data_IF_435552426579
#
_entry.id   IF_435552426579
#
_cell.length_a   1.000
_cell.length_b   1.000
_cell.length_c   1.000
_cell.angle_alpha   90.00
_cell.angle_beta   90.00
_cell.angle_gamma   90.00
#
_symmetry.space_group_name_H-M   'P 1'
#
loop_
_entity.id
_entity.type
_entity.pdbx_description
1 polymer ?
#
# COMPACT_ATOMS: atom_id res chain seq x y z
N UNK A 1 -10.59 9.40 25.07
CA UNK A 1 -10.58 9.33 24.34
C UNK A 1 -9.23 9.47 23.49
N UNK A 2 -9.04 8.20 23.13
CA UNK A 2 -6.93 8.12 23.23
C UNK A 2 -6.62 9.26 22.05
N UNK A 3 -7.30 9.16 21.15
CA UNK A 3 -6.50 10.42 19.90
C UNK A 3 -6.18 11.90 20.46
N UNK A 4 -6.88 12.23 21.49
CA UNK A 4 -6.64 13.92 22.43
C UNK A 4 -5.57 13.47 22.94
N UNK A 5 -5.35 12.35 23.71
CA UNK A 5 -4.21 12.26 24.48
C UNK A 5 -2.37 11.97 23.66
N UNK A 6 -2.87 11.69 22.38
CA UNK A 6 -1.67 11.66 21.29
C UNK A 6 -1.25 10.44 21.42
N UNK A 7 -1.76 9.19 21.85
CA UNK A 7 -1.75 7.54 21.50
C UNK A 7 -1.49 7.20 20.58
N UNK A 8 -1.66 7.68 20.00
CA UNK A 8 -1.89 7.40 17.86
C UNK A 8 -1.03 8.53 17.56
N UNK A 9 0.03 7.57 16.42
CA UNK A 9 0.81 8.17 15.68
C UNK A 9 0.41 7.84 14.40
N UNK A 10 0.68 8.69 13.09
CA UNK A 10 0.70 8.22 11.50
C UNK A 10 2.31 8.71 11.31
N UNK A 11 2.43 7.92 10.90
CA UNK A 11 3.72 7.75 9.96
C UNK A 11 4.69 8.62 11.22
N UNK A 12 5.00 7.76 12.33
CA UNK A 12 5.57 8.58 14.28
C UNK A 12 5.70 9.31 13.91
N UNK A 13 4.44 10.37 14.29
CA UNK A 13 4.36 11.19 14.35
C UNK A 13 2.36 11.79 15.27
N UNK A 14 2.54 11.82 16.71
CA UNK A 14 1.21 11.67 17.34
C UNK A 14 0.61 12.76 16.57
N UNK A 15 -0.87 12.33 16.35
CA UNK A 15 -1.91 13.21 15.78
C UNK A 15 -3.31 13.21 17.36
N UNK A 16 -3.52 14.23 17.93
CA UNK A 16 -4.33 14.58 18.16
C UNK A 16 -5.96 14.99 17.53
N UNK A 17 -5.54 14.97 16.30
CA UNK A 17 -6.94 15.55 15.42
C UNK A 17 -7.85 14.12 14.73
N UNK A 18 -8.95 14.09 14.90
CA UNK A 18 -9.82 12.84 14.52
C UNK A 18 -10.12 12.54 13.40
N UNK A 19 -9.96 14.08 12.46
CA UNK A 19 -10.02 14.33 11.11
C UNK A 19 -8.36 14.43 10.01
N UNK A 20 -7.80 14.30 10.86
CA UNK A 20 -6.01 14.31 10.57
C UNK A 20 -6.45 13.43 9.32
N UNK A 21 -6.63 13.59 8.13
CA UNK A 21 -6.33 12.48 6.62
C UNK A 21 -5.91 11.70 6.65
N UNK A 22 -5.50 10.16 6.69
CA UNK A 22 -4.98 9.57 6.68
C UNK A 22 -5.28 8.99 5.53
N UNK A 23 -3.79 8.62 4.53
CA UNK A 23 -4.06 7.60 3.33
C UNK A 23 -4.06 6.60 2.81
N UNK A 24 -3.31 6.19 2.02
CA UNK A 24 -2.97 5.26 1.08
C UNK A 24 -1.50 5.08 1.74
N UNK A 25 -0.74 3.64 1.98
CA UNK A 25 0.64 3.85 2.49
C UNK A 25 0.81 3.99 4.01
N UNK A 26 -0.08 4.86 4.66
CA UNK A 26 0.18 5.49 5.74
C UNK A 26 0.10 4.39 6.53
N UNK A 27 1.17 3.99 8.18
CA UNK A 27 1.24 3.62 8.82
C UNK A 27 0.86 4.05 10.05
N UNK A 28 -0.39 3.72 10.61
CA UNK A 28 -0.56 4.20 12.10
C UNK A 28 -0.41 3.09 13.16
N UNK A 29 0.33 3.69 14.36
CA UNK A 29 0.76 3.47 15.27
C UNK A 29 0.29 3.35 16.62
N UNK A 30 0.02 2.45 17.53
CA UNK A 30 -0.16 2.49 18.96
C UNK A 30 0.31 2.12 20.12
N UNK A 31 1.58 2.86 20.15
CA UNK A 31 2.69 2.71 21.29
C UNK A 31 2.35 2.19 21.87
N UNK A 32 1.50 2.22 22.94
CA UNK A 32 1.03 1.75 24.10
C UNK A 32 0.63 0.27 24.31
N UNK A 33 -0.01 -0.05 23.45
CA UNK A 33 -0.71 -1.65 22.73
C UNK A 33 0.31 -2.38 21.79
N UNK A 34 1.30 -1.63 21.05
CA UNK A 34 2.48 -2.14 20.60
C UNK A 34 1.60 -2.59 18.82
N UNK A 35 0.45 -2.16 18.65
CA UNK A 35 -0.25 -2.73 17.64
C UNK A 35 0.17 -1.87 15.73
N UNK A 36 0.83 -2.06 15.32
CA UNK A 36 0.90 -1.30 13.86
C UNK A 36 0.02 -1.75 12.45
N UNK A 37 -0.56 -0.82 12.12
CA UNK A 37 -1.07 -1.06 10.70
C UNK A 37 -0.68 -0.10 9.74
N UNK A 38 -1.02 -0.94 8.39
CA UNK A 38 -0.94 -0.05 7.47
C UNK A 38 -2.19 0.33 6.88
N UNK A 39 -2.37 0.98 6.10
CA UNK A 39 -3.40 1.57 5.66
C UNK A 39 -3.20 1.06 3.91
N UNK A 40 -4.19 0.14 3.81
CA UNK A 40 -4.48 -0.50 2.43
C UNK A 40 -5.46 -0.41 1.58
N UNK A 41 -5.59 -0.73 0.27
CA UNK A 41 -6.95 -0.51 -0.38
C UNK A 41 -7.55 -2.38 -0.53
N UNK A 42 -8.56 -2.38 -0.15
CA UNK A 42 -9.24 -3.81 -0.56
C UNK A 42 -9.91 -4.11 -1.91
N UNK A 43 -9.60 -5.30 -2.60
CA UNK A 43 -10.58 -5.84 -3.77
C UNK A 43 -11.58 -4.74 -4.24
N UNK A 44 -12.53 -4.63 -3.00
CA UNK A 44 -13.47 -3.43 -3.45
C UNK A 44 -13.21 -2.18 -3.41
N UNK A 45 -12.49 -1.99 -3.24
CA UNK A 45 -12.14 -0.18 -3.22
C UNK A 45 -11.93 0.60 -2.06
N UNK A 46 -12.18 -0.14 -0.88
CA UNK A 46 -12.50 0.26 0.63
C UNK A 46 -10.53 0.11 1.37
N UNK A 47 -10.89 1.02 2.27
CA UNK A 47 -9.26 1.30 2.90
C UNK A 47 -9.46 -0.18 3.34
N UNK A 48 -8.54 -0.49 3.86
CA UNK A 48 -8.38 -2.30 4.74
C UNK A 48 -6.79 -1.87 5.74
N UNK A 49 -7.35 -2.63 6.85
CA UNK A 49 -6.01 -2.19 8.46
C UNK A 49 -5.18 -3.84 7.74
N UNK A 50 -3.63 -3.66 7.99
CA UNK A 50 -2.61 -4.47 7.76
C UNK A 50 -2.10 -4.37 8.77
N UNK A 51 -2.27 -5.41 9.93
CA UNK A 51 -1.33 -5.50 10.59
C UNK A 51 0.24 -5.84 10.20
N UNK A 52 1.17 -4.84 10.76
CA UNK A 52 2.67 -5.07 10.60
C UNK A 52 3.62 -5.44 11.18
N UNK A 53 4.79 -5.65 11.19
CA UNK A 53 5.82 -5.89 11.90
C UNK A 53 6.19 -4.51 12.46
N UNK A 54 7.61 -4.69 13.63
CA UNK A 54 7.91 -3.63 13.86
C UNK A 54 8.95 -3.13 12.91
N UNK A 55 9.68 -4.20 12.28
CA UNK A 55 10.69 -3.66 11.28
C UNK A 55 9.95 -3.03 10.05
N UNK A 56 8.65 -3.46 9.42
CA UNK A 56 8.28 -3.34 8.22
C UNK A 56 7.23 -1.91 8.58
N UNK A 57 6.94 -1.44 9.67
CA UNK A 57 6.37 -0.32 10.02
C UNK A 57 7.24 1.03 10.10
N UNK A 58 8.78 0.34 9.83
CA UNK A 58 9.53 1.63 9.95
C UNK A 58 9.22 2.38 8.46
N UNK A 59 9.02 1.01 7.30
CA UNK A 59 9.05 1.37 5.92
C UNK A 59 7.87 1.95 5.42
N UNK A 60 7.66 2.78 4.60
CA UNK A 60 6.66 3.85 3.77
C UNK A 60 7.08 3.52 2.36
N UNK A 61 6.13 3.02 1.54
CA UNK A 61 6.46 3.34 -0.21
C UNK A 61 5.83 4.53 -0.20
N UNK A 62 6.46 5.68 -1.64
CA UNK A 62 5.89 6.42 -1.82
C UNK A 62 6.15 7.03 -3.31
N UNK A 63 5.16 6.76 -3.83
CA UNK A 63 5.00 7.02 -5.30
C UNK A 63 5.47 8.74 -6.07
N UNK A 64 6.32 8.66 -6.79
CA UNK A 64 6.67 10.12 -6.99
C UNK A 64 5.91 10.14 -8.46
N UNK A 65 5.01 11.68 -7.62
CA UNK A 65 3.65 12.55 -9.04
C UNK A 65 4.40 13.37 -9.53
N UNK A 66 5.37 14.19 -8.90
CA UNK A 66 5.91 15.12 -10.34
C UNK A 66 7.81 15.53 -9.55
N UNK A 67 8.10 15.81 -10.44
CA UNK A 67 9.82 16.32 -10.44
C UNK A 67 9.89 17.78 -11.10
N UNK A 68 10.51 18.81 -9.97
CA UNK A 68 10.71 19.83 -10.52
C UNK A 68 12.04 20.38 -9.93
N UNK A 69 12.25 21.84 -10.39
CA UNK A 69 13.75 22.13 -9.62
C UNK A 69 13.21 23.67 -8.77
N UNK A 70 13.50 23.60 -7.84
CA UNK A 70 13.18 24.15 -6.54
C UNK A 70 13.70 26.00 -6.99
N UNK A 71 13.80 26.84 -6.38
CA UNK A 71 14.49 28.06 -6.21
C UNK A 71 16.10 27.99 -5.87
N UNK A 72 16.95 28.06 -6.10
CA UNK A 72 18.49 27.75 -6.21
C UNK A 72 18.90 26.24 -6.67
N UNK A 73 17.83 26.44 -7.95
CA UNK A 73 18.49 25.14 -8.55
C UNK A 73 18.30 24.02 -7.70
N UNK A 74 17.85 23.32 -6.57
CA UNK A 74 17.22 22.36 -5.93
C UNK A 74 15.97 21.17 -6.34
N UNK A 75 16.69 20.35 -6.94
CA UNK A 75 15.73 18.79 -7.54
C UNK A 75 15.03 18.70 -6.18
N UNK A 76 13.75 18.85 -6.46
CA UNK A 76 12.76 18.18 -5.41
C UNK A 76 11.97 17.24 -5.94
N UNK A 77 11.54 16.18 -5.77
CA UNK A 77 10.33 15.33 -5.87
C UNK A 77 9.40 15.30 -4.82
N UNK A 78 8.28 15.41 -5.83
CA UNK A 78 6.84 15.13 -4.70
C UNK A 78 6.55 14.36 -4.95
N UNK A 79 5.55 13.63 -4.14
CA UNK A 79 5.30 11.92 -3.50
C UNK A 79 3.56 12.40 -3.31
N UNK A 80 3.20 11.09 -3.87
CA UNK A 80 1.73 10.89 -3.85
C UNK A 80 1.04 11.18 -2.15
N UNK A 81 1.82 11.11 -1.25
CA UNK A 81 1.52 11.50 0.53
C UNK A 81 1.74 13.00 1.03
N UNK A 82 2.36 13.72 -0.43
CA UNK A 82 2.44 15.36 -0.55
C UNK A 82 3.50 15.73 0.08
N UNK A 83 4.43 14.44 0.29
CA UNK A 83 6.27 14.78 0.91
C UNK A 83 7.02 15.08 -0.54
N UNK A 84 8.06 16.43 -0.01
CA UNK A 84 8.67 16.85 -0.95
C UNK A 84 10.26 16.33 -0.21
N UNK A 85 10.68 15.54 -1.26
CA UNK A 85 12.10 14.88 -1.26
C UNK A 85 12.87 15.88 -1.78
N UNK A 86 13.71 16.49 -0.98
CA UNK A 86 14.90 17.29 -1.84
C UNK A 86 16.54 16.14 -2.28
N UNK A 87 16.96 16.38 -3.73
CA UNK A 87 18.17 15.63 -3.99
C UNK A 87 17.54 14.47 -3.82
N UNK A 88 16.41 14.09 -5.09
CA UNK A 88 16.16 12.69 -4.96
C UNK A 88 17.47 12.16 -5.73
N UNK A 89 17.55 10.85 -6.05
CA UNK A 89 18.45 9.60 -6.47
C UNK A 89 17.98 10.52 -8.06
N UNK A 90 19.43 10.88 -9.15
CA UNK A 90 19.05 11.42 -10.14
C UNK A 90 18.66 10.55 -11.16
N UNK A 91 18.21 9.36 -11.00
CA UNK A 91 17.85 8.41 -12.11
C UNK A 91 15.82 8.29 -11.75
N UNK A 92 15.91 9.00 -10.77
CA UNK A 92 13.99 8.76 -10.50
C UNK A 92 13.35 9.77 -11.16
N UNK A 93 12.37 9.01 -12.02
CA UNK A 93 11.71 9.29 -12.72
C UNK A 93 9.90 9.37 -11.74
N UNK A 94 8.79 9.96 -13.05
CA UNK A 94 7.35 10.21 -12.60
C UNK A 94 7.18 8.89 -12.22
N UNK A 95 6.08 7.84 -11.34
CA UNK A 95 5.66 6.93 -11.40
C UNK A 95 6.53 6.07 -10.48
N UNK A 96 7.81 5.94 -10.48
CA UNK A 96 8.82 5.42 -9.50
C UNK A 96 8.05 5.17 -8.21
N UNK A 97 8.82 4.45 -7.48
CA UNK A 97 8.38 4.25 -6.17
C UNK A 97 9.55 4.86 -5.06
N UNK A 98 9.68 5.08 -4.30
CA UNK A 98 11.23 5.88 -3.19
C UNK A 98 9.85 4.83 -1.88
N UNK A 99 11.65 3.62 -2.01
CA UNK A 99 11.50 3.30 -0.45
C UNK A 99 11.92 4.06 0.72
N UNK A 100 11.47 4.97 1.38
CA UNK A 100 11.37 5.73 2.85
C UNK A 100 11.50 4.87 4.38
N UNK A 101 12.50 5.32 4.91
CA UNK A 101 12.43 5.10 6.18
C UNK A 101 12.06 6.20 6.75
N UNK A 102 10.50 5.83 7.80
CA UNK A 102 9.91 6.90 8.56
C UNK A 102 10.65 7.42 10.09
N UNK A 103 11.27 6.70 10.38
CA UNK A 103 11.92 7.00 11.91
C UNK A 103 13.29 7.83 11.42
N UNK A 104 14.02 7.30 10.09
CA UNK A 104 15.74 7.92 10.21
C UNK A 104 15.43 9.06 8.93
N UNK A 105 14.05 9.51 8.48
CA UNK A 105 13.47 10.17 7.47
C UNK A 105 14.45 10.11 6.14
N UNK A 106 14.82 9.50 5.45
CA UNK A 106 15.60 8.93 4.71
C UNK A 106 15.31 7.88 3.76
N UNK A 107 15.91 8.39 2.12
CA UNK A 107 15.01 7.37 1.15
C UNK A 107 16.47 5.98 1.40
N UNK A 108 15.97 5.39 1.23
CA UNK A 108 16.66 3.50 1.09
C UNK A 108 16.94 3.07 0.23
N UNK A 109 15.85 3.07 -0.77
CA UNK A 109 15.81 2.48 -2.24
C UNK A 109 14.91 2.88 -3.02
N UNK A 110 15.26 2.73 -4.45
CA UNK A 110 14.31 3.27 -5.53
C UNK A 110 14.03 2.05 -6.46
N UNK A 111 12.42 1.54 -6.38
CA UNK A 111 11.74 0.99 -7.55
C UNK A 111 11.30 1.37 -8.60
N UNK A 112 11.76 1.21 -9.76
CA UNK A 112 11.46 1.55 -10.98
C UNK A 112 10.20 1.22 -11.58
N UNK A 113 9.36 2.31 -11.87
CA UNK A 113 8.34 1.93 -12.89
C UNK A 113 8.74 1.08 -14.03
N UNK A 114 8.50 -0.16 -14.20
CA UNK A 114 9.04 -0.99 -15.65
C UNK A 114 8.41 -2.74 -15.57
N UNK A 115 8.02 -2.49 -16.53
CA UNK A 115 7.56 -4.66 -17.08
C UNK A 115 8.64 -5.04 -15.99
N UNK A 116 7.48 -6.24 -15.90
CA UNK A 116 7.63 -7.65 -14.69
C UNK A 116 7.52 -6.81 -13.29
N UNK A 117 7.04 -5.34 -12.81
CA UNK A 117 7.00 -5.03 -11.22
C UNK A 117 5.61 -5.81 -11.06
N UNK A 118 5.87 -5.85 -9.67
CA UNK A 118 4.79 -5.96 -8.62
C UNK A 118 4.38 -4.95 -8.51
N UNK A 119 2.68 -4.34 -8.55
CA UNK A 119 1.81 -3.16 -8.79
C UNK A 119 0.86 -3.34 -7.99
N UNK A 120 -0.06 -2.53 -7.40
CA UNK A 120 -1.31 -2.21 -6.92
C UNK A 120 -1.77 -0.86 -7.62
N UNK A 121 -3.08 -1.28 -7.94
CA UNK A 121 -4.09 -0.44 -8.38
C UNK A 121 -4.97 0.48 -7.01
N UNK A 122 -4.06 1.89 -7.29
CA UNK A 122 -5.23 2.76 -6.10
C UNK A 122 -6.31 3.24 -6.72
N UNK A 123 -6.43 3.63 -8.21
CA UNK A 123 -7.69 3.95 -8.22
C UNK A 123 -8.82 3.68 -9.38
N UNK A 124 -9.79 3.89 -9.77
CA UNK A 124 -10.53 3.23 -10.65
C UNK A 124 -11.25 2.53 -10.52
N UNK A 125 -12.23 1.38 -11.47
CA UNK A 125 -12.61 -0.14 -11.14
C UNK A 125 -11.75 -1.05 -10.81
N UNK A 126 -10.81 -1.00 -11.06
CA UNK A 126 -9.74 -1.96 -10.43
C UNK A 126 -8.81 -1.92 -8.91
N UNK A 127 -9.21 -1.12 -8.11
CA UNK A 127 -9.29 -0.15 -7.18
C UNK A 127 -8.34 -1.26 -6.32
N UNK A 128 -7.26 -1.89 -5.79
CA UNK A 128 -6.48 -2.78 -4.89
C UNK A 128 -6.87 -4.24 -5.34
N UNK A 129 -6.52 -4.00 -6.60
CA UNK A 129 -6.15 -5.52 -7.63
C UNK A 129 -4.70 -5.35 -7.56
N UNK A 130 -4.08 -6.65 -7.32
CA UNK A 130 -2.52 -6.54 -7.69
C UNK A 130 -2.40 -7.40 -8.17
N UNK A 131 -1.37 -6.78 -9.55
CA UNK A 131 -0.77 -7.65 -10.50
C UNK A 131 1.00 -7.16 -10.64
N UNK A 132 1.11 -7.74 -12.04
CA UNK A 132 2.56 -7.29 -12.49
C UNK A 132 2.42 -6.65 -13.86
N UNK A 133 3.03 -5.96 -14.11
CA UNK A 133 3.42 -5.39 -15.12
C UNK A 133 3.60 -6.07 -16.37
N UNK A 134 2.65 -6.59 -17.54
CA UNK A 134 3.29 -6.47 -18.58
C UNK A 134 3.74 -5.45 -19.63
N UNK A 135 2.82 -4.69 -19.97
CA UNK A 135 2.57 -3.99 -21.05
C UNK A 135 2.34 -2.22 -20.47
N UNK A 136 2.70 -1.41 -20.75
CA UNK A 136 2.61 0.03 -21.05
C UNK A 136 2.27 0.73 -22.17
N UNK A 137 1.30 0.95 -22.29
CA UNK A 137 0.98 1.55 -23.74
C UNK A 137 0.87 2.98 -23.72
N UNK A 138 1.43 3.98 -24.06
CA UNK A 138 2.08 5.64 -24.53
C UNK A 138 0.85 6.35 -25.51
N UNK A 139 -0.35 6.65 -24.68
CA UNK A 139 -1.04 7.27 -26.04
C UNK A 139 -1.40 8.87 -25.97
N UNK A 140 -0.51 9.75 -26.67
CA UNK A 140 0.27 11.25 -27.19
C UNK A 140 -1.14 12.05 -26.75
N UNK A 141 -1.35 13.13 -26.24
CA UNK A 141 -2.83 13.46 -26.04
C UNK A 141 -3.93 12.76 -24.98
N UNK A 142 -3.53 11.19 -24.70
CA UNK A 142 -4.61 10.89 -23.56
C UNK A 142 -4.15 9.85 -22.58
N UNK A 143 -4.66 9.30 -21.73
CA UNK A 143 -4.59 8.66 -20.83
C UNK A 143 -3.34 7.57 -21.16
N UNK A 144 -1.90 7.39 -20.59
CA UNK A 144 -1.23 6.12 -20.76
C UNK A 144 -2.08 4.54 -20.09
N UNK A 145 -2.45 3.51 -20.92
CA UNK A 145 -2.93 2.41 -20.15
C UNK A 145 -1.31 1.20 -19.83
N UNK A 146 -2.05 0.73 -18.85
CA UNK A 146 -0.85 -0.41 -18.26
C UNK A 146 -1.89 -1.43 -18.29
N UNK A 147 -1.23 -2.55 -18.68
CA UNK A 147 -1.43 -3.63 -18.94
C UNK A 147 -1.02 -4.79 -17.87
N UNK A 148 -1.80 -5.41 -16.71
CA UNK A 148 -1.25 -5.83 -15.37
C UNK A 148 -2.08 -7.48 -15.74
N UNK A 149 -1.48 -8.09 -15.04
CA UNK A 149 -1.90 -9.54 -15.25
C UNK A 149 -1.47 -9.76 -13.58
N UNK A 150 -2.55 -10.72 -13.00
CA UNK A 150 -3.15 -11.31 -11.74
C UNK A 150 -2.07 -12.49 -11.64
N UNK A 151 -2.38 -12.75 -10.39
CA UNK A 151 -1.49 -14.19 -10.21
C UNK A 151 -2.31 -15.07 -10.21
N UNK A 152 -3.35 -15.25 -10.91
CA UNK A 152 -4.66 -16.09 -11.46
C UNK A 152 -4.20 -16.39 -12.63
N UNK A 153 -3.93 -15.37 -13.35
CA UNK A 153 -3.31 -15.52 -14.39
C UNK A 153 -4.19 -14.61 -15.50
N UNK A 154 -4.77 -14.24 -14.76
CA UNK A 154 -6.05 -13.27 -15.42
C UNK A 154 -5.28 -11.98 -15.97
N UNK A 155 -6.04 -11.23 -16.97
CA UNK A 155 -5.20 -10.05 -17.47
C UNK A 155 -5.99 -8.65 -17.45
N UNK A 156 -6.21 -7.91 -16.82
CA UNK A 156 -6.76 -6.57 -17.12
C UNK A 156 -5.75 -5.04 -17.51
N UNK A 157 -6.50 -4.62 -17.91
CA UNK A 157 -6.07 -2.77 -18.15
C UNK A 157 -6.51 -1.90 -17.25
N UNK A 158 -5.38 -1.25 -16.95
CA UNK A 158 -5.99 0.48 -16.21
C UNK A 158 -5.33 1.39 -16.17
N UNK A 159 -5.27 2.74 -16.10
CA UNK A 159 -4.49 3.92 -16.16
C UNK A 159 -3.20 3.73 -15.99
N UNK A 160 -2.29 4.17 -16.40
CA UNK A 160 -0.95 4.11 -16.00
C UNK A 160 -0.59 5.45 -14.34
N UNK A 161 -1.15 5.76 -14.49
CA UNK A 161 -1.38 7.00 -13.63
C UNK A 161 -2.02 6.32 -12.30
N UNK A 162 -2.81 5.33 -12.37
CA UNK A 162 -3.53 4.44 -11.04
C UNK A 162 -2.44 3.68 -10.50
N UNK A 163 -1.28 2.92 -11.09
CA UNK A 163 -0.54 2.07 -10.80
C UNK A 163 0.56 2.69 -9.68
N UNK A 164 0.85 1.74 -8.58
CA UNK A 164 1.63 1.73 -7.58
C UNK A 164 2.25 0.77 -7.10
N UNK A 165 3.96 0.97 -7.72
CA UNK A 165 4.49 -0.13 -7.34
C UNK A 165 5.33 -0.38 -6.24
N UNK A 166 4.94 -1.88 -5.57
CA UNK A 166 5.02 -2.39 -4.09
C UNK A 166 6.36 -3.49 -4.29
N UNK A 167 6.81 -3.71 -5.40
CA UNK A 167 7.65 -4.66 -5.04
C UNK A 167 8.80 -4.89 -6.53
N UNK A 168 9.58 -6.22 -6.45
CA UNK A 168 10.26 -6.35 -7.70
C UNK A 168 9.56 -7.02 -8.27
N UNK A 169 8.82 -8.12 -8.01
CA UNK A 169 7.92 -8.95 -9.14
C UNK A 169 6.95 -9.69 -7.51
N UNK A 170 6.01 -10.12 -7.86
CA UNK A 170 4.76 -10.56 -7.12
C UNK A 170 5.04 -11.34 -5.94
N UNK A 171 6.58 -12.48 -5.90
CA UNK A 171 7.03 -13.23 -4.79
C UNK A 171 7.44 -12.09 -3.61
N UNK A 172 7.95 -11.04 -4.18
CA UNK A 172 9.33 -10.02 -3.72
C UNK A 172 8.45 -8.82 -3.43
N UNK A 173 7.66 -8.53 -2.50
CA UNK A 173 7.20 -7.37 -2.25
C UNK A 173 7.60 -7.20 -0.95
N UNK A 174 8.17 -5.55 -0.92
CA UNK A 174 8.10 -4.92 -0.29
C UNK A 174 7.42 -4.54 1.13
N UNK A 175 6.18 -4.93 1.38
CA UNK A 175 5.33 -4.92 2.04
C UNK A 175 4.49 -5.96 2.37
N UNK A 176 3.63 -6.41 3.25
CA UNK A 176 2.57 -7.20 3.28
C UNK A 176 1.87 -6.48 3.01
N UNK A 177 0.53 -7.18 2.33
CA UNK A 177 -1.34 -6.65 1.43
C UNK A 177 -1.83 -7.54 2.21
N UNK A 178 -3.31 -7.52 2.21
CA UNK A 178 -4.05 -7.74 2.91
C UNK A 178 -4.44 -9.74 2.30
N UNK A 179 -5.54 -9.94 2.86
CA UNK A 179 -5.46 -11.11 2.99
C UNK A 179 -5.38 -11.62 1.45
N UNK A 180 -6.55 -11.57 0.65
CA UNK A 180 -6.88 -11.95 -0.68
C UNK A 180 -6.01 -11.78 -1.39
N UNK A 181 -4.81 -11.12 -0.94
CA UNK A 181 -3.51 -10.73 -1.99
C UNK A 181 -3.89 -10.02 -3.49
N UNK A 182 -4.72 -9.36 -3.38
CA UNK A 182 -5.31 -8.43 -4.59
C UNK A 182 -6.07 -9.26 -5.86
N UNK A 183 -6.78 -10.44 -5.67
CA UNK A 183 -7.25 -11.48 -6.21
C UNK A 183 -8.90 -10.85 -6.43
N UNK A 184 -9.31 -10.31 -7.65
CA UNK A 184 -10.60 -9.96 -7.90
C UNK A 184 -11.54 -11.51 -8.28
N UNK A 185 -12.47 -12.08 -7.23
CA UNK A 185 -12.92 -13.55 -7.13
C UNK A 185 -14.46 -13.04 -7.56
N UNK A 186 -14.80 -14.18 -8.32
CA UNK A 186 -16.27 -13.71 -8.90
C UNK A 186 -17.43 -14.08 -7.53
N UNK A 187 -18.52 -13.58 -7.83
CA UNK A 187 -19.36 -13.71 -6.69
C UNK A 187 -19.64 -15.37 -6.49
N UNK A 188 -19.38 -15.95 -7.21
CA UNK A 188 -19.74 -17.77 -6.84
C UNK A 188 -18.65 -17.78 -5.95
N UNK A 189 -17.09 -17.78 -6.49
CA UNK A 189 -16.08 -18.11 -5.80
C UNK A 189 -16.14 -17.14 -4.06
N UNK A 190 -16.48 -15.81 -4.03
CA UNK A 190 -16.35 -15.62 -3.22
C UNK A 190 -17.63 -16.20 -2.12
N UNK A 191 -19.21 -16.74 -2.72
CA UNK A 191 -20.04 -17.70 -1.50
C UNK A 191 -19.09 -18.64 -1.44
N UNK A 192 -18.36 -19.42 -1.84
CA UNK A 192 -17.66 -20.60 -1.72
C UNK A 192 -16.67 -20.83 -0.89
N UNK A 193 -15.90 -19.34 -0.75
CA UNK A 193 -14.87 -19.56 0.40
C UNK A 193 -15.73 -18.62 1.30
N UNK A 194 -16.89 -17.81 1.80
CA UNK A 194 -17.24 -17.85 3.11
C UNK A 194 -18.29 -19.35 3.42
N UNK A 195 -18.75 -20.18 2.64
CA UNK A 195 -19.12 -21.18 3.21
C UNK A 195 -17.69 -21.90 3.47
N UNK A 196 -16.65 -22.37 3.35
CA UNK A 196 -15.57 -22.64 3.70
C UNK A 196 -14.76 -22.30 4.73
N UNK A 197 -15.48 -20.93 5.23
CA UNK A 197 -14.61 -19.84 6.21
C UNK A 197 -15.63 -20.36 7.39
N UNK A 198 -16.65 -20.13 6.95
CA UNK A 198 -18.27 -20.17 8.44
C UNK A 198 -18.01 -22.28 8.63
N UNK A 199 -17.82 -23.00 7.96
CA UNK A 199 -17.11 -24.65 7.97
C UNK A 199 -16.37 -24.59 9.25
N UNK A 200 -14.73 -24.06 9.22
CA UNK A 200 -13.12 -23.97 9.51
C UNK A 200 -13.62 -23.20 10.98
N UNK A 201 -15.03 -22.41 11.01
CA UNK A 201 -15.49 -21.65 11.81
C UNK A 201 -15.80 -22.40 12.89
N UNK A 202 -16.86 -23.33 12.97
CA UNK A 202 -17.79 -24.15 13.48
C UNK A 202 -17.11 -25.36 13.74
N UNK A 203 -16.11 -25.86 13.08
CA UNK A 203 -14.78 -26.85 13.16
C UNK A 203 -13.62 -26.34 14.25
N UNK A 204 -13.44 -24.89 14.21
CA UNK A 204 -12.48 -24.92 15.62
C UNK A 204 -12.48 -24.99 16.83
N UNK A 205 -11.96 -25.77 17.58
CA UNK A 205 -11.61 -25.84 18.93
C UNK A 205 -12.08 -25.11 19.74
N UNK A 206 -12.96 -24.75 20.64
CA UNK A 206 -13.38 -23.17 21.38
C UNK A 206 -12.37 -22.73 21.43
N UNK A 207 -11.67 -21.70 21.67
CA UNK A 207 -10.65 -21.26 22.45
C UNK A 207 -10.56 -21.34 23.58
N UNK A 208 -10.20 -22.07 24.67
CA UNK A 208 -10.52 -22.48 26.00
C UNK A 208 -11.01 -20.97 26.62
N UNK A 209 -11.72 -20.91 27.75
CA UNK A 209 -12.35 -20.16 28.78
C UNK A 209 -11.00 -19.80 29.57
N UNK A 210 -10.76 -18.25 29.54
CA UNK A 210 -9.59 -17.70 30.22
C UNK A 210 -9.44 -18.56 31.52
N UNK A 211 -8.80 -18.75 31.95
CA UNK A 211 -8.78 -19.34 33.57
C UNK A 211 -8.44 -18.05 34.09
N UNK A 212 -9.90 -18.02 34.83
CA UNK A 212 -10.29 -16.65 36.51
C UNK A 212 -8.76 -16.98 36.68
N UNK A 213 -7.71 -16.24 36.58
CA UNK A 213 -6.83 -16.02 38.06
C UNK A 213 -7.62 -15.68 39.26
N UNK A 214 -7.72 -16.56 39.85
CA UNK A 214 -7.68 -16.46 41.39
C UNK A 214 -6.32 -15.49 42.21
#
# INVERSE_FOLDING_TARGET
MILRQGLVHVDNHPRRDGKYPAGFMDVVEIPKTGDRFRLMYDVKGRFALVSLSEAEAQIKLMKVVNLYTATGRVPVAVTHDGHRIRYPDPHTSIGDTIVYNVKEKKCVDLIKNRQGKAVIVTGGANRGRIGEIVKVECHPGAFNIAHLKDASGAEFATRAANIFVIGKDLNHLQVTVPKQQGLRMNVIQEREERLIAAEARKNAPARGARKARK
#
